data_IF_536654132535
#
_entry.id   IF_536654132535
#
_cell.length_a   1.000
_cell.length_b   1.000
_cell.length_c   1.000
_cell.angle_alpha   90.00
_cell.angle_beta   90.00
_cell.angle_gamma   90.00
#
_symmetry.space_group_name_H-M   'P 1'
#
loop_
_entity.id
_entity.type
_entity.pdbx_description
1 polymer ?
#
# COMPACT_ATOMS: atom_id res chain seq x y z
N UNK A 1 -9.63 -24.43 -5.15
CA UNK A 1 -9.62 -23.24 -4.93
C UNK A 1 -10.67 -22.49 -5.44
N UNK A 2 -10.57 -21.98 -3.91
CA UNK A 2 -11.81 -21.01 -4.07
C UNK A 2 -12.25 -19.78 -3.96
N UNK A 3 -10.30 -19.10 -4.32
CA UNK A 3 -10.29 -17.48 -4.72
C UNK A 3 -9.08 -17.74 -5.37
N UNK A 4 -8.45 -17.09 -6.43
CA UNK A 4 -7.07 -16.95 -6.63
C UNK A 4 -6.79 -15.01 -7.23
N UNK A 5 -6.80 -14.49 -6.20
CA UNK A 5 -5.82 -13.07 -6.52
C UNK A 5 -4.46 -12.99 -7.06
N UNK A 6 -4.48 -13.03 -8.96
CA UNK A 6 -3.18 -12.95 -9.64
C UNK A 6 -2.49 -11.11 -9.31
N UNK A 7 -3.61 -10.73 -8.81
CA UNK A 7 -3.06 -9.13 -8.41
C UNK A 7 -2.79 -8.28 -7.27
N UNK A 8 -2.21 -9.27 -6.39
CA UNK A 8 -1.79 -9.02 -5.18
C UNK A 8 -0.28 -8.64 -5.31
N UNK A 9 -0.67 -6.67 -5.13
CA UNK A 9 0.50 -6.10 -4.94
C UNK A 9 0.79 -5.95 -4.23
N UNK A 10 2.40 -6.04 -3.19
CA UNK A 10 3.00 -5.62 -2.14
C UNK A 10 3.70 -4.59 -2.37
N UNK A 11 3.97 -3.91 -1.10
CA UNK A 11 4.75 -2.69 -1.12
C UNK A 11 5.68 -3.11 0.32
N UNK A 12 6.59 -2.41 0.63
CA UNK A 12 7.65 -2.41 1.85
C UNK A 12 8.03 -0.72 2.25
N UNK A 13 7.48 -0.18 3.43
CA UNK A 13 7.28 1.23 3.42
C UNK A 13 8.14 1.47 4.82
N UNK A 14 9.83 2.06 4.78
CA UNK A 14 9.85 2.58 5.94
C UNK A 14 9.63 3.69 6.46
N UNK A 15 9.61 3.51 7.88
CA UNK A 15 8.59 4.27 8.77
C UNK A 15 9.74 5.49 9.29
N UNK A 16 9.88 6.57 9.44
CA UNK A 16 10.64 7.61 9.89
C UNK A 16 11.19 6.97 11.40
N UNK A 17 11.51 6.00 12.11
CA UNK A 17 11.83 4.92 13.15
C UNK A 17 12.40 3.90 12.35
N UNK A 18 12.69 4.45 11.35
CA UNK A 18 13.91 2.63 10.94
C UNK A 18 12.96 1.21 10.95
N UNK A 19 12.00 1.60 10.90
CA UNK A 19 11.08 -0.03 10.92
C UNK A 19 10.66 0.06 9.37
N UNK A 20 10.52 -0.76 8.88
CA UNK A 20 10.57 -1.26 7.45
C UNK A 20 7.99 -2.20 7.87
N UNK A 21 7.81 -1.61 7.35
CA UNK A 21 5.71 -2.22 7.16
C UNK A 21 6.04 -3.37 6.04
N UNK A 22 5.56 -4.07 5.78
CA UNK A 22 5.46 -5.15 4.81
C UNK A 22 3.87 -5.18 4.49
N UNK A 23 3.21 -4.59 3.55
CA UNK A 23 2.08 -4.09 2.79
C UNK A 23 1.79 -4.42 2.12
N UNK A 24 0.67 -5.32 1.98
CA UNK A 24 -0.41 -5.98 0.74
C UNK A 24 -1.81 -4.98 0.73
N UNK A 25 -1.91 -4.96 -0.76
CA UNK A 25 -2.71 -4.13 -1.47
C UNK A 25 -4.10 -4.87 -0.88
N UNK A 26 -5.02 -4.84 -0.96
CA UNK A 26 -6.05 -5.64 -1.16
C UNK A 26 -7.37 -4.48 -1.84
N UNK A 27 -8.23 -5.51 -2.32
CA UNK A 27 -9.26 -4.74 -3.25
C UNK A 27 -10.02 -3.23 -2.88
N UNK A 28 -9.94 -2.92 -1.53
CA UNK A 28 -10.25 -1.94 -1.59
C UNK A 28 -9.08 -1.26 -0.71
N UNK A 29 -8.12 -1.22 -0.60
CA UNK A 29 -7.20 -0.16 -1.32
C UNK A 29 -7.29 0.68 -2.10
N UNK A 30 -7.18 1.99 -1.77
CA UNK A 30 -6.90 3.45 -2.82
C UNK A 30 -5.34 3.49 -2.68
N UNK A 31 -4.91 4.07 -4.03
CA UNK A 31 -3.59 4.95 -4.46
C UNK A 31 -3.98 5.97 -5.16
N UNK A 32 -3.59 7.03 -4.79
CA UNK A 32 -3.67 8.06 -4.89
C UNK A 32 -2.01 8.60 -5.28
N UNK A 33 -2.18 9.71 -6.40
CA UNK A 33 -1.08 11.38 -6.68
C UNK A 33 -2.05 12.09 -6.87
N UNK A 34 -1.31 13.01 -6.07
CA UNK A 34 -2.03 14.56 -6.54
C UNK A 34 -3.74 14.34 -6.00
N UNK A 35 -3.97 13.77 -5.34
CA UNK A 35 -5.77 13.48 -5.12
C UNK A 35 -6.63 12.65 -6.17
N UNK A 36 -5.69 11.93 -7.28
CA UNK A 36 -6.29 11.23 -8.65
C UNK A 36 -6.06 10.00 -8.25
N UNK A 37 -6.74 8.88 -8.37
CA UNK A 37 -6.70 7.55 -8.12
C UNK A 37 -5.53 7.15 -9.65
N UNK A 38 -4.54 6.00 -9.28
CA UNK A 38 -3.37 5.80 -10.24
C UNK A 38 -3.46 4.07 -9.89
N UNK A 39 -2.82 3.47 -11.33
CA UNK A 39 -2.68 2.15 -11.11
C UNK A 39 -1.15 1.87 -9.88
N UNK A 40 -1.25 0.92 -9.26
CA UNK A 40 -0.19 0.12 -8.87
C UNK A 40 1.32 0.44 -9.91
N UNK A 41 1.12 0.55 -11.30
CA UNK A 41 2.42 0.62 -11.78
C UNK A 41 3.16 2.45 -11.68
N UNK A 42 2.36 2.78 -11.25
CA UNK A 42 3.11 4.27 -10.46
C UNK A 42 3.96 4.40 -9.20
N UNK A 43 3.75 3.63 -8.42
CA UNK A 43 4.89 3.36 -7.33
C UNK A 43 6.09 2.93 -7.87
N UNK A 44 6.79 3.52 -7.57
CA UNK A 44 8.79 3.29 -7.79
C UNK A 44 9.33 2.83 -6.46
N UNK A 45 10.47 2.65 -6.51
CA UNK A 45 11.49 2.70 -5.60
C UNK A 45 11.96 4.01 -4.81
N UNK A 46 11.90 4.14 -3.92
CA UNK A 46 12.65 5.34 -3.07
C UNK A 46 11.49 6.67 -3.10
N UNK A 47 10.30 6.01 -3.93
CA UNK A 47 9.12 7.70 -3.74
C UNK A 47 8.58 7.32 -1.77
N UNK A 48 8.28 8.65 -1.84
CA UNK A 48 7.59 8.90 -0.49
C UNK A 48 5.91 8.67 -0.94
N UNK A 49 5.83 7.60 0.51
CA UNK A 49 3.90 7.92 0.49
C UNK A 49 3.70 7.84 1.97
N UNK A 50 2.30 8.53 2.15
CA UNK A 50 1.65 8.64 3.16
C UNK A 50 0.56 7.60 2.66
N UNK A 51 0.50 6.19 4.16
CA UNK A 51 0.31 5.22 4.15
C UNK A 51 -1.15 5.51 5.35
N UNK A 52 -1.97 5.44 5.30
CA UNK A 52 -3.09 4.63 6.59
C UNK A 52 -3.63 3.22 6.24
N UNK A 53 -3.59 2.66 7.69
CA UNK A 53 -3.48 1.32 7.98
C UNK A 53 -4.75 1.14 8.52
N UNK A 54 -4.84 -0.11 8.95
CA UNK A 54 -6.07 -0.79 9.76
C UNK A 54 -5.38 -2.08 10.65
N UNK A 55 -5.58 -2.26 11.65
CA UNK A 55 -5.31 -3.44 12.17
C UNK A 55 -6.36 -4.31 12.00
N UNK A 56 -6.17 -5.52 11.46
CA UNK A 56 -7.08 -6.62 11.23
C UNK A 56 -6.03 -7.95 11.83
N UNK A 57 -6.32 -8.03 12.92
CA UNK A 57 -5.89 -8.98 14.17
C UNK A 57 -4.59 -8.51 14.50
N UNK A 58 -3.61 -9.74 13.53
CA UNK A 58 -2.12 -9.30 13.70
C UNK A 58 -1.40 -9.04 12.22
N UNK A 59 -2.27 -8.45 11.18
CA UNK A 59 -1.78 -7.94 10.25
C UNK A 59 -2.22 -6.52 10.53
N UNK A 60 -1.67 -5.71 9.41
CA UNK A 60 -2.12 -4.35 8.67
C UNK A 60 -2.45 -4.48 7.13
N UNK A 61 -3.48 -3.45 7.42
CA UNK A 61 -4.17 -3.80 6.30
C UNK A 61 -4.19 -2.51 5.51
N UNK A 62 -3.77 -2.01 4.46
CA UNK A 62 -3.09 -0.44 4.03
C UNK A 62 -4.64 -0.28 3.58
N UNK A 63 -5.47 0.83 4.03
CA UNK A 63 -6.90 1.65 3.66
C UNK A 63 -6.50 2.61 2.26
N UNK A 64 -5.18 3.11 2.79
CA UNK A 64 -5.27 4.21 1.55
C UNK A 64 -3.43 4.67 1.28
N UNK A 65 -3.27 4.56 0.22
CA UNK A 65 -1.50 4.88 -0.22
C UNK A 65 -2.19 6.28 -0.93
N UNK A 66 -0.60 7.12 -0.52
CA UNK A 66 -0.65 8.25 -1.12
C UNK A 66 0.54 8.61 -1.75
N UNK A 67 0.81 9.04 -3.25
CA UNK A 67 2.27 9.07 -3.70
C UNK A 67 2.26 10.74 -2.60
N UNK A 68 3.56 11.17 -2.30
CA UNK A 68 4.01 12.48 -1.65
C UNK A 68 4.30 13.07 -3.27
N UNK A 69 5.68 12.47 -3.42
CA UNK A 69 6.87 13.24 -4.39
C UNK A 69 7.23 11.72 -5.43
#
# INVERSE_FOLDING_TARGET
VTEVEADKTEIYVTTSDDKTLELYFIETTSLTRNGEEVDFSELEEGQKVEVEVEKNGKRLDPLSVKILE
#
